data_IF_608195993152
#
_entry.id   IF_608195993152
#
_cell.length_a   1.000
_cell.length_b   1.000
_cell.length_c   1.000
_cell.angle_alpha   90.00
_cell.angle_beta   90.00
_cell.angle_gamma   90.00
#
_symmetry.space_group_name_H-M   'P 1'
#
loop_
_entity.id
_entity.type
_entity.pdbx_description
1 polymer ?
#
# COMPACT_ATOMS: atom_id res chain seq x y z
N UNK A 1 -13.21 6.84 -22.81
CA UNK A 1 -12.25 7.82 -22.14
C UNK A 1 -11.11 6.89 -20.97
N UNK A 2 -9.90 6.03 -21.36
CA UNK A 2 -8.93 5.78 -20.58
C UNK A 2 -8.20 6.89 -19.18
N UNK A 3 -8.75 6.73 -18.32
CA UNK A 3 -8.46 7.44 -17.02
C UNK A 3 -6.95 7.43 -16.93
N UNK A 4 -5.55 8.24 -16.36
CA UNK A 4 -5.14 7.93 -16.44
C UNK A 4 -4.27 7.78 -14.67
N UNK A 5 -3.96 6.26 -14.48
CA UNK A 5 -3.60 6.32 -13.27
C UNK A 5 -2.01 5.92 -12.71
N UNK A 6 -1.22 6.68 -13.55
CA UNK A 6 0.14 6.83 -13.30
C UNK A 6 0.18 7.49 -11.84
N UNK A 7 -0.43 8.72 -11.58
CA UNK A 7 -0.14 9.59 -10.35
C UNK A 7 -0.67 8.00 -9.13
N UNK A 8 -1.65 7.40 -9.02
CA UNK A 8 -1.84 6.49 -8.36
C UNK A 8 -1.35 5.57 -7.96
N UNK A 9 -0.45 5.08 -9.15
CA UNK A 9 0.77 4.25 -8.82
C UNK A 9 1.83 4.60 -8.22
N UNK A 10 2.50 5.66 -8.63
CA UNK A 10 3.39 6.68 -8.00
C UNK A 10 3.53 6.65 -6.79
N UNK A 11 2.00 7.28 -6.18
CA UNK A 11 1.54 7.44 -5.15
C UNK A 11 1.61 5.71 -3.68
N UNK A 12 1.18 4.82 -4.76
CA UNK A 12 1.14 3.61 -3.79
C UNK A 12 2.35 2.90 -4.17
N UNK A 13 3.74 3.63 -4.62
CA UNK A 13 4.91 3.18 -4.56
C UNK A 13 5.83 3.65 -3.82
N UNK A 14 5.37 4.92 -3.37
CA UNK A 14 6.08 5.86 -2.27
C UNK A 14 5.23 5.23 -1.07
N UNK A 15 3.66 4.96 -1.05
CA UNK A 15 3.17 4.33 0.31
C UNK A 15 4.32 3.37 0.71
N UNK A 16 4.48 2.36 -0.22
CA UNK A 16 4.99 0.80 0.29
C UNK A 16 6.31 1.06 0.78
N UNK A 17 7.14 2.57 0.24
CA UNK A 17 8.23 2.37 0.75
C UNK A 17 8.27 2.85 1.70
N UNK A 18 7.61 3.87 2.20
CA UNK A 18 7.42 4.30 3.37
C UNK A 18 6.98 3.45 4.56
N UNK A 19 6.00 2.74 4.38
CA UNK A 19 5.85 1.60 5.40
C UNK A 19 6.95 0.77 5.81
N UNK A 20 8.08 0.13 4.19
CA UNK A 20 8.97 -0.15 4.92
C UNK A 20 10.00 0.14 5.36
N UNK A 21 10.23 1.40 4.96
CA UNK A 21 11.31 2.59 5.71
C UNK A 21 10.91 2.72 7.68
N UNK A 22 9.41 2.59 7.67
CA UNK A 22 8.82 3.08 9.40
C UNK A 22 8.83 1.34 10.10
N UNK A 23 8.79 0.19 9.16
CA UNK A 23 9.08 -1.09 10.00
C UNK A 23 9.91 -1.32 9.82
N UNK A 24 11.48 -0.98 9.03
CA UNK A 24 12.47 -1.30 9.47
C UNK A 24 12.99 -0.34 10.30
N UNK A 25 12.93 0.63 10.68
CA UNK A 25 13.05 1.84 11.93
C UNK A 25 12.69 0.89 12.83
N UNK A 26 11.11 0.68 13.32
CA UNK A 26 10.90 0.12 14.18
C UNK A 26 10.92 -1.19 14.54
N UNK A 27 11.62 -2.41 14.05
CA UNK A 27 12.14 -3.64 14.05
C UNK A 27 13.51 -3.78 14.07
N UNK A 28 14.39 -2.63 13.68
CA UNK A 28 15.85 -3.27 13.31
C UNK A 28 16.52 -2.71 15.27
N UNK A 29 15.75 -1.88 15.69
CA UNK A 29 16.20 -1.49 17.39
C UNK A 29 16.37 -2.70 18.41
N UNK A 30 15.69 -4.23 18.13
CA UNK A 30 15.72 -5.02 19.48
C UNK A 30 15.27 -6.73 18.76
N UNK A 31 16.03 -7.29 18.65
CA UNK A 31 16.66 -8.63 19.38
C UNK A 31 15.34 -9.10 20.01
N UNK A 32 14.75 -9.92 18.97
CA UNK A 32 13.77 -11.04 19.23
C UNK A 32 13.85 -12.20 18.20
N UNK A 33 13.96 -12.70 17.86
CA UNK A 33 14.23 -13.64 16.26
C UNK A 33 12.94 -14.52 16.23
N UNK A 34 11.91 -14.37 17.15
CA UNK A 34 10.75 -15.35 17.08
C UNK A 34 9.34 -15.25 17.02
N UNK A 35 9.31 -14.26 16.23
CA UNK A 35 7.98 -13.16 16.04
C UNK A 35 7.91 -13.06 14.09
N UNK A 36 8.43 -13.51 13.47
CA UNK A 36 8.14 -13.54 11.80
C UNK A 36 6.53 -13.06 11.56
N UNK A 37 5.53 -13.90 11.98
CA UNK A 37 4.46 -14.00 11.79
C UNK A 37 3.42 -12.58 11.72
N UNK A 38 3.90 -12.59 13.67
CA UNK A 38 3.12 -11.23 13.77
C UNK A 38 3.70 -9.98 13.50
N UNK A 39 5.42 -9.56 13.05
CA UNK A 39 5.55 -8.68 12.03
C UNK A 39 5.06 -8.65 10.74
N UNK A 40 4.61 -9.79 9.72
CA UNK A 40 4.59 -9.57 9.07
C UNK A 40 3.07 -9.17 8.77
N UNK A 41 2.06 -9.37 10.06
CA UNK A 41 0.63 -9.07 9.88
C UNK A 41 0.66 -7.50 10.41
N UNK A 42 1.74 -6.85 10.95
CA UNK A 42 2.00 -5.72 11.42
C UNK A 42 2.63 -4.62 10.37
N UNK A 43 3.19 -5.50 9.23
CA UNK A 43 3.19 -4.74 7.83
C UNK A 43 2.15 -4.25 7.08
N UNK A 44 1.40 -5.71 6.97
CA UNK A 44 0.16 -5.79 6.09
C UNK A 44 -0.90 -5.18 6.54
N UNK A 45 -1.37 -4.82 7.73
CA UNK A 45 -1.99 -3.74 8.26
C UNK A 45 -1.78 -2.65 7.76
N UNK A 46 -0.40 -2.26 8.34
CA UNK A 46 -0.21 -0.80 8.07
C UNK A 46 -0.29 -0.55 6.04
N UNK A 47 0.35 -1.34 5.34
CA UNK A 47 0.62 -0.95 4.40
C UNK A 47 -0.96 -0.79 3.76
N UNK A 48 -1.74 -1.87 4.51
CA UNK A 48 -3.15 -1.51 4.06
C UNK A 48 -4.16 -0.29 4.17
N UNK A 49 -3.30 0.37 5.68
CA UNK A 49 -4.23 1.62 5.76
C UNK A 49 -3.75 2.81 4.34
N UNK A 50 -2.58 3.14 4.47
CA UNK A 50 -1.51 3.49 3.30
C UNK A 50 -2.12 3.47 2.07
N UNK A 51 -2.72 2.45 1.78
CA UNK A 51 -3.22 2.06 0.57
C UNK A 51 -4.54 2.69 0.64
N UNK A 52 -5.35 2.70 1.31
CA UNK A 52 -6.80 2.89 1.35
C UNK A 52 -6.77 4.43 1.05
N UNK A 53 -5.50 4.79 2.42
CA UNK A 53 -5.49 6.25 2.51
C UNK A 53 -5.18 6.86 1.00
N UNK A 54 -4.21 6.15 0.06
CA UNK A 54 -3.87 6.94 -1.09
C UNK A 54 -5.17 6.50 -2.41
N UNK A 55 -5.92 5.40 -1.86
CA UNK A 55 -7.19 5.15 -3.21
C UNK A 55 -8.23 6.35 -3.19
N UNK A 56 -8.37 6.43 -1.46
CA UNK A 56 -9.39 7.33 -0.96
C UNK A 56 -9.08 8.80 -1.79
N UNK A 57 -7.92 9.51 -1.25
CA UNK A 57 -7.19 10.74 -1.71
C UNK A 57 -7.41 11.07 -3.05
N UNK A 58 -6.77 10.03 -4.06
CA UNK A 58 -6.95 9.62 -5.32
C UNK A 58 -8.37 10.15 -5.91
N UNK A 59 -9.17 9.21 -5.52
CA UNK A 59 -10.76 9.17 -5.91
C UNK A 59 -11.42 10.80 -5.39
N UNK A 60 -11.23 11.20 -4.33
CA UNK A 60 -10.89 12.82 -4.06
C UNK A 60 -10.88 14.01 -4.72
N UNK A 61 -9.70 13.92 -5.32
CA UNK A 61 -8.73 14.67 -6.14
C UNK A 61 -9.20 14.70 -7.27
N UNK A 62 -9.76 13.59 -7.67
CA UNK A 62 -10.27 13.37 -9.30
C UNK A 62 -12.04 13.81 -9.64
N UNK A 63 -12.59 13.35 -8.17
CA UNK A 63 -13.75 13.42 -8.35
C UNK A 63 -14.89 12.43 -8.33
N UNK A 64 -13.79 11.22 -8.71
CA UNK A 64 -14.31 9.88 -9.06
C UNK A 64 -15.19 8.66 -7.81
N UNK A 65 -15.34 10.00 -6.92
CA UNK A 65 -16.10 9.16 -5.71
C UNK A 65 -17.78 8.36 -5.58
N UNK A 66 -17.85 8.89 -7.00
CA UNK A 66 -19.19 8.37 -7.36
C UNK A 66 -19.07 7.45 -8.87
N UNK A 67 -18.22 7.67 -9.40
CA UNK A 67 -17.65 6.34 -10.10
C UNK A 67 -17.75 5.03 -9.75
N UNK A 68 -18.19 4.34 -10.32
CA UNK A 68 -18.36 2.91 -9.73
C UNK A 68 -17.51 1.93 -10.55
N UNK A 69 -17.17 2.64 -11.54
CA UNK A 69 -16.16 1.64 -12.82
C UNK A 69 -14.53 1.90 -12.30
N UNK A 70 -14.38 3.72 -11.74
CA UNK A 70 -13.14 4.02 -11.48
C UNK A 70 -12.84 3.37 -10.12
N UNK A 71 -13.93 3.48 -9.04
CA UNK A 71 -13.60 2.62 -8.06
C UNK A 71 -13.06 1.22 -8.10
N UNK A 72 -14.13 0.46 -9.15
CA UNK A 72 -13.17 -1.28 -9.33
C UNK A 72 -12.11 -1.13 -9.79
N UNK A 73 -11.51 -0.24 -10.86
CA UNK A 73 -10.14 0.05 -11.30
C UNK A 73 -9.01 0.18 -10.46
N UNK A 74 -9.15 1.49 -9.44
CA UNK A 74 -8.78 1.60 -8.48
C UNK A 74 -7.96 0.57 -7.24
N UNK A 75 -9.46 -0.15 -6.84
CA UNK A 75 -9.12 -1.07 -6.09
C UNK A 75 -8.37 -2.02 -6.34
N UNK A 76 -8.88 -2.64 -8.03
CA UNK A 76 -7.88 -3.55 -8.63
C UNK A 76 -6.32 -3.22 -8.59
N UNK A 77 -5.99 -2.19 -8.78
CA UNK A 77 -4.46 -1.28 -9.04
C UNK A 77 -3.89 -1.44 -7.38
N UNK A 78 -4.54 -0.65 -6.53
CA UNK A 78 -4.39 -1.05 -5.44
C UNK A 78 -3.95 -2.04 -4.37
N UNK A 79 -4.91 -3.23 -5.13
CA UNK A 79 -4.83 -4.93 -4.71
C UNK A 79 -3.50 -5.07 -5.37
N UNK A 80 -3.35 -4.81 -6.73
CA UNK A 80 -1.96 -5.32 -7.22
C UNK A 80 -0.75 -4.89 -6.74
N UNK A 81 -0.74 -3.64 -6.31
CA UNK A 81 0.46 -3.31 -5.60
C UNK A 81 1.02 -3.46 -4.33
N UNK A 82 -0.12 -4.06 -3.76
CA UNK A 82 -0.43 -4.06 -2.18
C UNK A 82 0.24 -5.72 -1.85
N UNK A 83 -0.01 -6.83 -2.91
CA UNK A 83 0.62 -7.86 -3.14
C UNK A 83 2.44 -7.69 -3.67
N UNK A 84 2.28 -6.76 -4.48
CA UNK A 84 3.66 -6.72 -4.83
C UNK A 84 4.83 -5.77 -3.67
N UNK A 85 4.02 -5.24 -3.07
CA UNK A 85 4.91 -4.83 -2.31
C UNK A 85 5.10 -6.05 -0.80
N UNK A 86 4.27 -6.63 -0.69
CA UNK A 86 4.17 -7.82 0.73
C UNK A 86 5.28 -9.01 0.27
N UNK A 87 5.12 -8.85 -1.61
CA UNK A 87 6.63 -10.23 -2.21
C UNK A 87 7.64 -9.56 -1.64
N UNK A 88 7.83 -8.18 -2.20
CA UNK A 88 9.22 -7.90 -1.92
C UNK A 88 9.68 -7.61 -0.12
N UNK A 89 8.41 -7.44 0.17
CA UNK A 89 9.14 -7.22 1.70
C UNK A 89 9.32 -8.55 2.07
N UNK A 90 8.85 -9.60 2.15
CA UNK A 90 8.96 -11.26 2.31
C UNK A 90 9.70 -11.52 1.87
N UNK A 91 10.57 -10.97 0.31
CA UNK A 91 12.18 -11.69 0.24
C UNK A 91 13.52 -11.05 1.16
N UNK A 92 13.11 -10.07 2.23
CA UNK A 92 14.11 -9.59 2.77
C UNK A 92 14.45 -10.10 3.86
#
# INVERSE_FOLDING_TARGET
MSFDYKELEEQLAIACNDVHQDFLRRFNSDIYISAGGARLEIFINDLQKEFEGAAMSFLKKYNLEKDTEAKKRILTITKLYAKKCIEDFSKI
#
